data_IF_195916365795
#
_entry.id   IF_195916365795
#
_cell.length_a   1.000
_cell.length_b   1.000
_cell.length_c   1.000
_cell.angle_alpha   90.00
_cell.angle_beta   90.00
_cell.angle_gamma   90.00
#
_symmetry.space_group_name_H-M   'P 1'
#
loop_
_entity.id
_entity.type
_entity.pdbx_description
1 polymer ?
#
# COMPACT_ATOMS: atom_id res chain seq x y z
N UNK A 1 -26.23 -2.28 27.44
CA UNK A 1 -25.16 -2.84 26.71
C UNK A 1 -24.90 -2.48 25.68
N UNK A 2 -23.85 -2.30 24.88
CA UNK A 2 -24.12 -2.30 23.10
C UNK A 2 -23.23 -3.32 22.61
N UNK A 3 -23.75 -4.22 21.38
CA UNK A 3 -22.46 -5.32 21.22
C UNK A 3 -21.50 -4.27 20.33
N UNK A 4 -20.76 -4.23 20.61
CA UNK A 4 -19.20 -3.10 19.83
C UNK A 4 -18.27 -3.87 19.12
N UNK A 5 -18.28 -5.58 19.01
CA UNK A 5 -17.52 -6.58 18.48
C UNK A 5 -17.86 -6.42 17.35
N UNK A 6 -18.61 -6.95 16.83
CA UNK A 6 -19.65 -7.62 15.78
C UNK A 6 -19.45 -6.57 14.08
N UNK A 7 -20.11 -5.42 14.67
CA UNK A 7 -19.95 -3.91 14.43
C UNK A 7 -18.89 -3.89 13.49
N UNK A 8 -17.61 -3.71 14.19
CA UNK A 8 -16.38 -3.85 14.28
C UNK A 8 -15.72 -4.55 13.33
N UNK A 9 -16.21 -5.79 13.49
CA UNK A 9 -15.74 -7.21 12.92
C UNK A 9 -16.15 -6.82 11.29
N UNK A 10 -17.46 -6.69 11.33
CA UNK A 10 -17.72 -6.25 9.61
C UNK A 10 -17.35 -5.16 9.08
N UNK A 11 -17.06 -4.15 9.50
CA UNK A 11 -16.53 -2.97 9.21
C UNK A 11 -15.09 -3.18 8.39
N UNK A 12 -13.91 -3.78 9.36
CA UNK A 12 -12.45 -3.80 8.95
C UNK A 12 -12.89 -4.79 7.86
N UNK A 13 -13.58 -6.00 7.59
CA UNK A 13 -13.49 -6.92 6.20
C UNK A 13 -14.09 -6.34 5.48
N UNK A 14 -15.21 -5.49 5.36
CA UNK A 14 -15.63 -4.71 4.16
C UNK A 14 -14.33 -3.60 3.49
N UNK A 15 -13.41 -3.18 4.48
CA UNK A 15 -12.71 -2.10 4.52
C UNK A 15 -11.51 -2.72 3.67
N UNK A 16 -11.25 -4.17 3.94
CA UNK A 16 -9.72 -4.95 3.74
C UNK A 16 -10.56 -5.01 2.21
N UNK A 17 -11.67 -5.90 1.62
CA UNK A 17 -12.44 -6.33 0.40
C UNK A 17 -12.03 -5.18 -0.31
N UNK A 18 -12.66 -3.86 0.15
CA UNK A 18 -12.72 -2.54 -1.07
C UNK A 18 -11.05 -2.40 -1.51
N UNK A 19 -9.82 -2.06 -0.30
CA UNK A 19 -8.61 -1.86 -0.32
C UNK A 19 -7.86 -3.17 -1.14
N UNK A 20 -8.88 -4.57 -1.32
CA UNK A 20 -7.87 -5.15 -2.30
C UNK A 20 -7.85 -4.66 -3.64
N UNK A 21 -9.47 -4.32 -4.34
CA UNK A 21 -9.70 -4.11 -5.30
C UNK A 21 -8.87 -3.03 -5.85
N UNK A 22 -8.83 -1.87 -4.62
CA UNK A 22 -7.98 -0.81 -4.88
C UNK A 22 -6.62 -1.21 -5.30
N UNK A 23 -6.32 -1.39 -4.72
CA UNK A 23 -4.88 -2.19 -4.76
C UNK A 23 -4.69 -2.49 -5.89
N UNK A 24 -5.26 -3.74 -6.32
CA UNK A 24 -5.48 -3.99 -7.89
C UNK A 24 -5.27 -3.06 -9.23
N UNK A 25 -6.53 -2.54 -9.14
CA UNK A 25 -6.49 -0.99 -10.00
C UNK A 25 -4.99 -0.10 -10.29
N UNK A 26 -4.76 0.00 -8.91
CA UNK A 26 -3.28 1.32 -8.76
C UNK A 26 -2.33 0.47 -9.34
N UNK A 27 -1.89 -1.02 -9.33
CA UNK A 27 -1.41 -1.89 -10.03
C UNK A 27 -1.67 -2.09 -11.45
N UNK A 28 -2.48 -1.88 -12.27
CA UNK A 28 -2.64 -1.75 -13.72
C UNK A 28 -2.07 -1.08 -14.24
N UNK A 29 -1.10 -1.58 -15.11
CA UNK A 29 -0.52 -0.79 -15.90
C UNK A 29 -1.01 -0.48 -17.27
N UNK A 30 -1.76 -1.09 -17.67
CA UNK A 30 -2.07 -0.72 -18.87
C UNK A 30 -3.32 0.02 -19.13
N UNK A 31 -3.99 0.79 -18.26
CA UNK A 31 -4.61 1.89 -17.82
C UNK A 31 -4.10 2.67 -17.19
N UNK A 32 -3.80 4.05 -17.94
CA UNK A 32 -3.18 5.37 -17.18
C UNK A 32 -3.67 5.45 -15.28
N UNK A 33 -2.81 6.57 -14.86
CA UNK A 33 -3.02 6.84 -13.16
C UNK A 33 -4.31 6.83 -12.95
N UNK A 34 -5.15 6.17 -12.35
CA UNK A 34 -6.82 6.23 -11.93
C UNK A 34 -7.04 7.51 -11.09
N UNK A 35 -7.90 7.79 -11.08
CA UNK A 35 -8.89 8.91 -10.81
C UNK A 35 -9.64 8.53 -9.46
N UNK A 36 -9.71 9.16 -8.52
CA UNK A 36 -11.08 8.93 -7.23
C UNK A 36 -12.21 8.24 -7.59
N UNK A 37 -12.75 9.06 -8.56
CA UNK A 37 -14.08 8.09 -9.59
C UNK A 37 -13.60 6.58 -10.06
N UNK A 38 -12.11 6.62 -10.83
CA UNK A 38 -12.34 5.20 -10.83
C UNK A 38 -11.69 4.24 -9.98
N UNK A 39 -11.09 4.85 -9.03
CA UNK A 39 -11.12 3.91 -8.21
C UNK A 39 -12.26 3.57 -7.23
N UNK A 40 -13.02 4.37 -7.14
CA UNK A 40 -14.33 4.40 -6.51
C UNK A 40 -15.37 3.08 -7.53
N UNK A 41 -15.22 3.05 -8.73
CA UNK A 41 -15.79 2.48 -9.44
C UNK A 41 -15.04 1.02 -9.21
N UNK A 42 -14.02 0.46 -9.27
CA UNK A 42 -13.02 -1.08 -9.20
C UNK A 42 -13.30 -1.08 -7.46
N UNK A 43 -13.56 -0.76 -6.98
CA UNK A 43 -14.31 -1.04 -5.59
C UNK A 43 -15.56 -1.32 -5.57
N UNK A 44 -16.48 -1.00 -6.18
CA UNK A 44 -17.85 -1.19 -6.80
C UNK A 44 -18.23 -0.16 -5.57
N UNK A 45 -18.32 0.94 -5.19
CA UNK A 45 -18.49 1.44 -4.15
C UNK A 45 -18.68 3.25 -4.68
N UNK A 46 -19.19 4.52 -4.15
CA UNK A 46 -19.33 5.52 -4.53
C UNK A 46 -18.27 5.90 -3.97
N UNK A 47 -18.30 7.33 -4.69
CA UNK A 47 -16.03 7.93 -4.16
C UNK A 47 -17.21 8.65 -2.63
N UNK A 48 -18.03 8.98 -2.33
CA UNK A 48 -18.15 9.64 -0.63
C UNK A 48 -18.12 7.75 -0.15
N UNK A 49 -18.26 7.13 -0.49
CA UNK A 49 -18.40 6.18 0.02
C UNK A 49 -16.69 5.13 0.46
N UNK A 50 -15.70 5.30 -0.37
CA UNK A 50 -14.60 5.21 -0.41
C UNK A 50 -13.42 6.57 -0.02
N UNK A 51 -14.09 7.74 0.26
CA UNK A 51 -13.62 8.89 1.65
C UNK A 51 -14.51 8.51 2.63
N UNK A 52 -15.21 7.98 2.89
CA UNK A 52 -15.47 7.45 4.06
C UNK A 52 -14.90 6.51 5.36
N UNK A 53 -14.63 5.52 4.40
CA UNK A 53 -13.50 4.22 4.53
C UNK A 53 -11.95 4.71 4.63
N UNK A 54 -11.32 5.97 3.60
CA UNK A 54 -9.52 5.77 3.19
C UNK A 54 -9.26 7.08 3.64
N UNK A 55 -10.59 8.14 3.68
CA UNK A 55 -10.29 9.52 3.35
C UNK A 55 -9.71 10.38 1.76
N UNK A 56 -8.56 10.71 2.08
CA UNK A 56 -8.09 11.20 0.41
C UNK A 56 -7.48 10.35 -0.22
N UNK A 57 -7.01 10.72 -1.24
CA UNK A 57 -6.49 10.33 -2.94
C UNK A 57 -4.88 10.02 -2.19
N UNK A 58 -4.29 10.71 -1.37
CA UNK A 58 -2.82 10.14 -0.76
C UNK A 58 -3.41 9.66 0.20
N UNK A 59 -3.81 9.26 0.75
CA UNK A 59 -4.41 8.37 2.14
C UNK A 59 -4.96 7.01 1.39
N UNK A 60 -5.54 7.25 0.51
CA UNK A 60 -5.46 5.44 -0.22
C UNK A 60 -4.88 5.19 -0.74
N UNK A 61 -3.93 5.69 -1.57
CA UNK A 61 -2.88 5.53 -2.08
C UNK A 61 -1.49 4.92 -0.66
N UNK A 62 -1.23 5.20 0.42
CA UNK A 62 -0.49 5.00 1.68
C UNK A 62 -1.31 3.47 2.07
N UNK A 63 -2.89 3.58 2.07
CA UNK A 63 -3.63 2.33 2.16
C UNK A 63 -2.73 1.23 1.79
N UNK A 64 -2.86 1.39 0.01
CA UNK A 64 -2.66 0.26 -0.71
C UNK A 64 -1.34 -0.19 -0.59
N UNK A 65 0.07 1.00 -0.47
CA UNK A 65 1.27 0.58 -0.25
C UNK A 65 1.63 -0.56 1.09
N UNK A 66 0.75 -0.40 2.08
CA UNK A 66 1.14 -0.65 3.40
C UNK A 66 0.07 -2.22 3.34
N UNK A 67 -0.68 -2.28 2.11
CA UNK A 67 -1.74 -3.34 1.95
C UNK A 67 -0.10 -4.54 1.64
N UNK A 68 0.26 -4.12 0.31
CA UNK A 68 0.86 -4.79 -0.54
C UNK A 68 2.44 -5.27 0.58
N UNK A 69 2.70 -4.16 1.38
CA UNK A 69 4.08 -4.50 2.29
C UNK A 69 3.49 -5.59 3.37
N UNK A 70 2.68 -5.48 3.72
CA UNK A 70 1.92 -6.51 4.45
C UNK A 70 1.73 -8.40 4.10
N UNK A 71 1.38 -8.11 2.63
CA UNK A 71 1.31 -8.85 1.28
C UNK A 71 2.72 -10.02 1.55
N UNK A 72 3.72 -8.84 1.29
CA UNK A 72 5.54 -9.38 0.82
C UNK A 72 5.84 -9.63 2.41
N UNK A 73 5.31 -9.64 3.57
CA UNK A 73 6.20 -10.25 4.88
C UNK A 73 7.44 -10.89 4.92
N UNK A 74 7.57 -12.07 3.96
CA UNK A 74 8.22 -13.22 3.51
C UNK A 74 9.75 -12.24 3.06
N UNK A 75 9.76 -11.28 1.87
CA UNK A 75 10.65 -11.06 1.93
C UNK A 75 11.36 -9.83 2.25
N UNK A 76 10.11 -9.10 3.37
CA UNK A 76 11.20 -8.01 4.10
C UNK A 76 11.55 -8.94 4.98
N UNK A 77 11.04 -10.24 5.30
CA UNK A 77 12.00 -10.94 6.71
C UNK A 77 13.34 -11.21 6.28
N UNK A 78 13.46 -11.57 4.92
CA UNK A 78 14.98 -11.49 4.78
C UNK A 78 15.69 -10.82 4.66
N UNK A 79 15.27 -9.20 4.68
CA UNK A 79 16.36 -8.41 5.02
C UNK A 79 16.75 -8.09 6.34
N UNK A 80 15.76 -8.91 7.52
CA UNK A 80 15.47 -8.38 8.73
C UNK A 80 16.10 -8.84 9.42
N UNK A 81 17.66 -10.04 9.52
CA UNK A 81 18.75 -9.63 9.90
C UNK A 81 19.65 -9.97 8.94
N UNK A 82 20.82 -8.78 9.59
CA UNK A 82 21.86 -8.95 9.03
C UNK A 82 22.57 -10.54 8.23
N UNK A 83 23.09 -10.59 6.74
CA UNK A 83 24.27 -12.16 6.62
C UNK A 83 25.04 -11.29 6.20
N UNK A 84 25.93 -12.19 7.39
CA UNK A 84 27.66 -12.24 6.63
C UNK A 84 27.92 -10.86 7.23
N UNK A 85 29.60 -10.71 6.90
CA UNK A 85 30.08 -9.42 7.52
C UNK A 85 29.28 -7.73 7.00
N UNK A 86 29.13 -7.08 7.91
CA UNK A 86 28.39 -5.82 7.36
C UNK A 86 28.36 -5.05 5.70
N UNK A 87 29.43 -5.56 5.11
CA UNK A 87 29.28 -5.12 3.67
C UNK A 87 28.98 -6.27 3.23
N UNK A 88 28.56 -7.66 2.98
CA UNK A 88 27.58 -8.33 2.46
C UNK A 88 26.11 -8.18 2.98
N UNK A 89 25.60 -8.05 4.49
CA UNK A 89 24.54 -7.99 4.29
C UNK A 89 24.07 -6.52 3.87
N UNK A 90 25.01 -5.52 3.41
CA UNK A 90 24.41 -4.01 2.86
C UNK A 90 23.87 -4.65 1.26
N UNK A 91 24.74 -5.50 0.72
CA UNK A 91 24.97 -5.76 -0.65
C UNK A 91 23.77 -6.63 -0.61
N UNK A 92 23.68 -7.54 0.24
CA UNK A 92 22.16 -8.37 -0.02
C UNK A 92 20.62 -7.57 0.64
N UNK A 93 20.65 -6.60 1.57
CA UNK A 93 19.41 -5.71 1.77
C UNK A 93 19.50 -4.64 0.27
N UNK A 94 20.39 -4.32 -0.45
CA UNK A 94 20.64 -3.63 -1.40
C UNK A 94 19.75 -4.61 -2.93
N UNK A 95 20.44 -5.66 -3.02
CA UNK A 95 20.03 -6.48 -3.92
C UNK A 95 18.27 -7.05 -3.76
N UNK A 96 17.95 -7.70 -2.53
CA UNK A 96 16.31 -7.86 -2.38
C UNK A 96 15.20 -6.46 -2.59
N UNK A 97 16.33 -5.35 -2.34
CA UNK A 97 15.31 -4.28 -2.38
C UNK A 97 15.31 -3.72 -4.22
N UNK A 98 16.49 -4.26 -4.63
CA UNK A 98 16.21 -3.65 -6.14
C UNK A 98 15.64 -5.00 -6.86
N UNK A 99 15.87 -5.98 -6.77
CA UNK A 99 14.59 -7.27 -7.25
C UNK A 99 13.08 -6.74 -6.53
N UNK A 100 13.24 -6.07 -5.89
CA UNK A 100 11.71 -5.24 -5.81
C UNK A 100 10.97 -4.25 -6.63
N UNK A 101 11.97 -3.35 -6.85
CA UNK A 101 11.73 -2.99 -8.10
C UNK A 101 11.26 -3.13 -9.47
N UNK A 102 12.09 -4.43 -9.43
CA UNK A 102 12.01 -4.58 -10.81
C UNK A 102 10.37 -5.11 -10.88
N UNK A 103 10.01 -5.80 -9.94
CA UNK A 103 8.44 -5.80 -10.38
C UNK A 103 8.08 -5.07 -10.40
N UNK A 104 7.04 -5.33 -11.86
CA UNK A 104 6.19 -4.61 -12.61
C UNK A 104 5.43 -3.95 -11.53
N UNK A 105 4.29 -4.30 -10.55
CA UNK A 105 3.43 -4.06 -9.54
C UNK A 105 4.18 -3.03 -8.24
N UNK A 106 5.29 -3.49 -7.87
CA UNK A 106 6.06 -3.05 -7.00
C UNK A 106 6.11 -1.47 -7.34
N UNK A 107 6.80 -1.44 -8.30
CA UNK A 107 7.38 0.10 -9.25
C UNK A 107 6.57 0.76 -9.54
N UNK A 108 5.34 0.28 -10.06
CA UNK A 108 3.96 1.41 -10.32
C UNK A 108 3.36 1.70 -9.09
N UNK A 109 3.00 0.73 -8.01
CA UNK A 109 3.09 1.39 -6.76
C UNK A 109 3.62 2.46 -6.25
N UNK A 110 4.64 1.67 -6.12
CA UNK A 110 6.23 3.13 -5.56
C UNK A 110 5.66 4.13 -6.09
N UNK A 111 5.75 4.81 -7.56
CA UNK A 111 5.74 5.21 -8.25
C UNK A 111 4.63 6.49 -8.17
N UNK A 112 3.20 5.70 -8.47
CA UNK A 112 2.59 6.37 -7.38
C UNK A 112 2.15 7.21 -6.27
N UNK A 113 2.79 6.11 -5.32
CA UNK A 113 3.45 7.03 -3.81
C UNK A 113 4.25 8.30 -3.94
N UNK A 114 5.17 7.90 -4.58
CA UNK A 114 6.00 9.45 -5.04
C UNK A 114 5.26 10.60 -5.39
N UNK A 115 4.77 10.46 -6.47
CA UNK A 115 3.88 11.30 -6.79
C UNK A 115 2.40 12.30 -5.86
N UNK A 116 1.91 11.16 -5.43
CA UNK A 116 1.42 11.61 -4.24
C UNK A 116 1.99 12.56 -3.08
N UNK A 117 3.30 11.83 -3.07
CA UNK A 117 3.96 12.73 -1.71
C UNK A 117 4.19 13.73 -2.36
N UNK A 118 4.69 13.91 -3.45
CA UNK A 118 4.99 15.51 -4.23
C UNK A 118 3.97 16.54 -4.18
N UNK A 119 2.79 15.72 -4.43
CA UNK A 119 1.61 16.70 -4.95
C UNK A 119 0.90 17.35 -3.35
N UNK A 120 1.08 16.38 -2.62
CA UNK A 120 0.36 16.91 -1.30
C UNK A 120 1.12 17.45 0.07
N UNK A 121 2.29 18.07 0.12
CA UNK A 121 3.34 18.10 0.54
C UNK A 121 4.02 16.43 1.31
N UNK A 122 5.11 16.62 2.45
CA UNK A 122 5.86 15.29 2.28
C UNK A 122 4.94 14.11 3.02
N UNK A 123 4.67 13.37 2.55
CA UNK A 123 4.30 12.07 3.09
C UNK A 123 5.74 11.41 4.20
N UNK A 124 5.40 11.13 5.24
CA UNK A 124 5.97 11.24 6.12
C UNK A 124 6.35 9.50 5.80
N UNK A 125 7.87 9.05 5.54
CA UNK A 125 7.90 7.84 5.11
C UNK A 125 8.23 7.17 6.52
N UNK A 126 8.79 8.06 7.50
CA UNK A 126 8.98 7.42 9.15
C UNK A 126 7.91 6.92 9.66
N UNK A 127 6.33 7.04 9.19
CA UNK A 127 5.22 6.92 9.63
C UNK A 127 4.98 5.47 8.78
N UNK A 128 5.50 5.37 7.56
CA UNK A 128 4.81 4.36 6.72
C UNK A 128 6.26 2.95 6.91
N UNK A 129 7.43 2.77 7.76
CA UNK A 129 8.29 2.06 8.51
C UNK A 129 7.96 1.42 9.81
N UNK A 130 6.74 2.56 10.34
CA UNK A 130 6.49 2.16 11.92
C UNK A 130 5.58 1.56 12.24
N UNK A 131 4.46 1.19 10.78
CA UNK A 131 3.29 0.31 11.04
C UNK A 131 3.81 -1.23 10.95
N UNK A 132 5.22 -1.62 10.90
CA UNK A 132 5.84 -2.51 10.77
C UNK A 132 6.54 -3.09 11.70
#
# INVERSE_FOLDING_TARGET
>A
MRRHGTRNAGYEQRRAELLDRITERLCDREVGWPTLRELAAAAGCSVSTLKHYFGRRDQIVAAALHRVAAQHVAWRERTRLPQGEFVESIHGAAETATEALYSPFISRLVAMGFVEALGSGPINLFEVARAT
#
